data_IF_622330798933
#
_entry.id   IF_622330798933
#
_cell.length_a   1.000
_cell.length_b   1.000
_cell.length_c   1.000
_cell.angle_alpha   90.00
_cell.angle_beta   90.00
_cell.angle_gamma   90.00
#
_symmetry.space_group_name_H-M   'P 1'
#
loop_
_entity.id
_entity.type
_entity.pdbx_description
1 polymer ?
#
# COMPACT_ATOMS: atom_id res chain seq x y z
N UNK A 1 11.57 11.17 -2.98
CA UNK A 1 10.97 10.09 -3.80
C UNK A 1 11.34 8.77 -3.18
N UNK A 2 10.81 7.58 -3.62
CA UNK A 2 11.49 6.34 -3.44
C UNK A 2 10.85 5.79 -4.92
N UNK A 3 11.76 4.77 -5.68
CA UNK A 3 11.79 4.38 -6.76
C UNK A 3 12.36 3.52 -7.33
N UNK A 4 12.02 2.15 -8.33
CA UNK A 4 13.00 1.44 -8.54
C UNK A 4 13.68 1.82 -10.26
N UNK A 5 14.73 1.67 -10.36
CA UNK A 5 15.54 1.72 -11.72
C UNK A 5 14.97 0.39 -12.32
N UNK A 6 14.32 0.66 -14.03
CA UNK A 6 13.41 -0.25 -14.49
C UNK A 6 13.95 0.18 -15.87
N UNK A 7 14.54 1.05 -16.59
CA UNK A 7 14.63 1.56 -17.72
C UNK A 7 15.44 2.91 -18.03
N UNK A 8 15.47 3.52 -18.92
CA UNK A 8 16.45 4.54 -19.40
C UNK A 8 16.60 5.49 -18.29
N UNK A 9 15.30 6.06 -18.34
CA UNK A 9 14.79 7.40 -17.28
C UNK A 9 15.31 7.20 -16.05
N UNK A 10 14.42 6.22 -15.48
CA UNK A 10 15.08 6.10 -14.02
C UNK A 10 16.24 5.65 -13.82
N UNK A 11 17.62 5.16 -14.57
CA UNK A 11 18.64 5.12 -14.93
C UNK A 11 19.29 6.44 -14.90
N UNK A 12 18.63 7.57 -16.18
CA UNK A 12 19.21 8.30 -15.75
C UNK A 12 19.47 9.37 -14.63
N UNK A 13 17.90 9.18 -14.16
CA UNK A 13 17.81 9.54 -12.38
C UNK A 13 18.44 9.36 -11.65
N UNK A 14 18.68 8.08 -11.52
CA UNK A 14 19.61 7.59 -10.78
C UNK A 14 21.07 7.98 -10.50
N UNK A 15 21.41 8.51 -11.29
CA UNK A 15 23.37 9.32 -11.79
C UNK A 15 23.26 10.65 -11.07
N UNK A 16 21.87 11.53 -10.56
CA UNK A 16 21.71 12.61 -10.66
C UNK A 16 22.66 13.01 -9.33
N UNK A 17 23.34 14.09 -8.34
CA UNK A 17 24.08 14.15 -7.61
C UNK A 17 23.32 14.95 -6.58
N UNK A 18 23.71 15.92 -5.23
CA UNK A 18 23.31 16.22 -4.31
C UNK A 18 23.99 18.25 -5.35
N UNK A 19 22.47 18.97 -5.43
CA UNK A 19 22.86 20.26 -5.98
C UNK A 19 22.08 20.54 -7.36
N UNK A 20 22.33 19.33 -7.99
CA UNK A 20 21.38 19.42 -9.08
C UNK A 20 20.00 19.66 -9.26
N UNK A 21 19.47 20.85 -10.21
CA UNK A 21 18.18 21.38 -10.19
C UNK A 21 17.88 19.64 -10.98
N UNK A 22 15.77 19.83 -10.52
CA UNK A 22 15.41 18.85 -11.12
C UNK A 22 13.82 19.84 -11.60
N UNK A 23 13.44 19.38 -12.27
CA UNK A 23 11.79 19.87 -12.78
C UNK A 23 10.77 18.95 -12.28
N UNK A 24 9.86 19.58 -11.65
CA UNK A 24 9.23 18.91 -10.71
C UNK A 24 7.92 19.76 -11.08
N UNK A 25 6.70 18.35 -11.08
CA UNK A 25 5.13 18.92 -11.06
C UNK A 25 4.66 18.08 -10.11
N UNK A 26 4.06 18.78 -9.73
CA UNK A 26 3.13 18.19 -8.49
C UNK A 26 2.75 18.85 -7.18
N UNK A 27 1.65 18.29 -6.44
CA UNK A 27 1.17 17.21 -5.83
C UNK A 27 0.37 16.86 -7.54
N UNK A 28 0.21 15.73 -7.62
CA UNK A 28 -0.92 15.32 -8.40
C UNK A 28 -1.53 13.94 -8.03
N UNK A 29 -2.87 14.39 -8.43
CA UNK A 29 -3.97 13.17 -7.86
C UNK A 29 -4.61 13.40 -6.69
N UNK A 30 -5.37 12.23 -6.38
CA UNK A 30 -6.07 11.92 -4.66
C UNK A 30 -5.31 11.20 -4.18
N UNK A 31 -4.82 11.70 -2.93
CA UNK A 31 -4.78 10.65 -1.86
C UNK A 31 -5.29 9.52 -1.28
N UNK A 32 -4.97 8.64 -0.41
CA UNK A 32 -6.12 8.11 0.32
C UNK A 32 -6.42 9.14 1.40
N UNK A 33 -7.90 9.01 1.69
CA UNK A 33 -9.14 9.59 2.29
C UNK A 33 -8.84 8.78 3.74
N UNK A 34 -8.12 9.45 4.49
CA UNK A 34 -7.64 9.26 5.97
C UNK A 34 -8.61 10.08 7.33
N UNK A 35 -9.07 9.10 7.76
CA UNK A 35 -10.01 9.15 9.18
C UNK A 35 -9.88 8.80 10.23
N UNK A 36 -9.55 9.78 11.31
CA UNK A 36 -9.16 9.66 12.89
C UNK A 36 -9.67 8.57 13.45
N UNK A 37 -10.86 8.74 13.25
CA UNK A 37 -12.00 7.55 13.90
C UNK A 37 -11.95 6.25 13.03
N UNK A 38 -11.40 5.84 12.33
CA UNK A 38 -11.27 4.54 11.50
C UNK A 38 -10.05 3.98 12.55
N UNK A 39 -10.15 2.87 11.44
CA UNK A 39 -8.46 1.37 11.90
C UNK A 39 -8.31 1.30 10.47
N UNK A 40 -6.83 1.10 10.40
CA UNK A 40 -6.44 1.11 9.06
C UNK A 40 -5.32 -0.09 8.75
N UNK A 41 -5.77 -1.28 8.04
CA UNK A 41 -4.59 -2.36 7.39
C UNK A 41 -4.03 -1.77 6.35
N UNK A 42 -3.13 -1.68 6.22
CA UNK A 42 -1.95 -0.67 5.35
C UNK A 42 -1.13 -2.39 4.66
N UNK A 43 -1.60 -2.68 3.27
CA UNK A 43 -0.88 -3.03 2.50
C UNK A 43 -0.11 -2.99 1.16
N UNK A 44 1.29 -3.28 1.63
CA UNK A 44 2.27 -2.78 0.67
C UNK A 44 3.19 -3.58 0.36
N UNK A 45 2.98 -3.16 -1.24
CA UNK A 45 4.00 -4.60 -2.37
C UNK A 45 5.09 -4.03 -2.86
N UNK A 46 6.17 -4.20 -2.63
CA UNK A 46 7.13 -3.51 -3.56
C UNK A 46 7.65 -2.42 -3.60
N UNK A 47 7.74 -1.74 -4.64
CA UNK A 47 7.61 -0.18 -4.53
C UNK A 47 6.34 0.49 -4.57
N UNK A 48 5.58 -0.24 -4.02
CA UNK A 48 4.27 0.42 -3.63
C UNK A 48 4.47 0.59 -1.87
N UNK A 49 5.34 -0.33 -0.97
CA UNK A 49 5.66 -0.23 0.15
C UNK A 49 5.65 1.59 0.72
N UNK A 50 6.71 2.66 -0.12
CA UNK A 50 6.24 3.95 0.23
C UNK A 50 5.25 4.44 0.44
N UNK A 51 4.24 4.80 -0.31
CA UNK A 51 3.01 5.03 -0.19
C UNK A 51 2.13 4.69 0.89
N UNK A 52 2.33 3.52 1.38
CA UNK A 52 1.58 3.00 2.70
C UNK A 52 2.47 3.33 3.99
N UNK A 53 4.10 3.48 3.50
CA UNK A 53 5.09 3.79 4.25
C UNK A 53 4.52 5.71 4.69
N UNK A 54 4.19 6.21 3.79
CA UNK A 54 3.56 7.86 4.40
C UNK A 54 2.39 8.11 4.96
N UNK A 55 1.34 6.71 4.19
CA UNK A 55 -0.04 7.10 5.10
C UNK A 55 -0.12 6.60 6.67
N UNK A 56 1.10 5.49 7.29
CA UNK A 56 1.60 5.35 8.10
C UNK A 56 1.88 6.53 8.89
N UNK A 57 2.71 7.36 8.57
CA UNK A 57 3.33 8.32 9.33
C UNK A 57 1.87 9.20 9.48
N UNK A 58 1.49 9.31 8.57
CA UNK A 58 0.47 10.65 8.62
C UNK A 58 -0.91 9.87 9.52
N UNK A 59 -1.55 8.64 9.43
CA UNK A 59 -2.40 8.02 10.66
C UNK A 59 -1.86 8.15 12.10
N UNK A 60 -0.34 7.70 12.19
CA UNK A 60 0.37 8.33 13.89
C UNK A 60 0.38 9.56 14.06
N UNK A 61 0.50 10.47 13.06
CA UNK A 61 0.46 12.07 13.55
C UNK A 61 -1.07 12.52 14.35
N UNK A 62 -1.98 11.97 13.06
CA UNK A 62 -3.62 11.56 13.69
C UNK A 62 -3.87 11.27 14.95
N UNK A 63 -3.39 10.40 15.20
CA UNK A 63 -3.63 9.15 16.33
C UNK A 63 -5.06 8.58 16.21
N UNK A 64 -4.68 8.18 14.93
CA UNK A 64 -5.30 6.98 13.92
C UNK A 64 -4.83 5.29 14.44
N UNK A 65 -5.11 4.53 14.55
CA UNK A 65 -4.99 2.85 14.84
C UNK A 65 -4.56 2.56 13.88
N UNK A 66 -3.67 1.96 13.47
CA UNK A 66 -3.43 1.41 12.17
C UNK A 66 -1.95 0.22 12.16
N UNK A 67 -2.21 -0.87 11.40
CA UNK A 67 -1.12 -2.06 10.90
C UNK A 67 -0.53 -1.97 9.82
N UNK A 68 0.61 -2.24 8.86
CA UNK A 68 1.37 -2.29 8.15
C UNK A 68 1.90 -3.61 7.69
N UNK A 69 1.56 -3.81 6.90
CA UNK A 69 2.02 -5.49 6.45
C UNK A 69 2.48 -5.09 4.88
N UNK A 70 3.98 -5.54 4.41
CA UNK A 70 4.59 -5.14 3.48
C UNK A 70 5.01 -6.64 2.80
N UNK A 71 4.66 -6.95 1.92
CA UNK A 71 5.21 -7.35 0.80
C UNK A 71 6.15 -7.58 0.11
N UNK A 72 7.74 -7.92 0.22
CA UNK A 72 8.48 -7.97 -0.35
C UNK A 72 9.74 -8.92 -0.89
N UNK A 73 9.73 -9.50 -1.97
CA UNK A 73 10.42 -10.16 -2.27
C UNK A 73 12.28 -9.97 -2.58
N UNK A 74 12.74 -8.82 -2.32
CA UNK A 74 13.97 -8.34 -2.65
C UNK A 74 15.17 -7.92 -1.54
N UNK A 75 16.34 -7.55 -1.26
CA UNK A 75 16.65 -6.61 0.20
C UNK A 75 16.01 -5.61 0.39
N UNK A 76 15.19 -5.27 1.41
CA UNK A 76 14.73 -4.00 1.97
C UNK A 76 15.57 -2.99 2.24
N UNK A 77 15.58 -1.94 1.74
CA UNK A 77 16.52 -0.67 1.93
C UNK A 77 16.25 0.34 3.14
N UNK A 78 15.35 -0.56 4.26
CA UNK A 78 14.93 0.37 5.26
C UNK A 78 16.05 -0.81 6.37
N UNK A 79 16.18 0.04 7.19
CA UNK A 79 16.49 -0.61 8.83
C UNK A 79 15.71 -1.61 9.32
N UNK A 80 15.37 -2.75 9.33
CA UNK A 80 15.08 -3.78 10.24
C UNK A 80 15.45 -4.38 11.64
N UNK A 81 14.28 -4.91 12.63
CA UNK A 81 14.57 -5.23 13.79
C UNK A 81 13.36 -6.24 14.54
N UNK A 82 13.72 -7.54 15.28
CA UNK A 82 12.87 -7.74 15.68
C UNK A 82 11.54 -6.51 16.52
N UNK A 83 10.02 -6.94 16.19
CA UNK A 83 9.26 -6.46 16.70
C UNK A 83 8.87 -6.57 18.24
N UNK A 84 8.25 -5.08 18.73
CA UNK A 84 8.17 -5.12 20.01
C UNK A 84 6.31 -5.65 20.49
N UNK A 85 5.78 -4.90 19.23
CA UNK A 85 4.14 -5.17 19.21
C UNK A 85 3.99 -6.82 18.84
N UNK A 86 3.08 -7.11 19.56
CA UNK A 86 2.12 -8.47 19.89
C UNK A 86 1.03 -7.90 18.80
N UNK A 87 0.56 -8.85 17.56
CA UNK A 87 -0.45 -8.64 16.85
C UNK A 87 -0.90 -10.26 16.68
N UNK A 88 -2.01 -10.40 16.87
CA UNK A 88 -3.03 -11.29 16.81
C UNK A 88 -3.43 -12.42 15.30
N UNK A 89 -3.33 -13.64 15.43
CA UNK A 89 -3.16 -14.20 14.54
C UNK A 89 -1.56 -14.35 13.22
N UNK A 90 -0.82 -13.36 13.81
CA UNK A 90 0.54 -13.69 13.25
C UNK A 90 1.50 -14.38 14.19
N UNK A 91 1.83 -15.36 13.17
CA UNK A 91 3.29 -16.59 13.54
C UNK A 91 4.15 -15.95 14.59
N UNK A 92 4.88 -16.55 15.52
CA UNK A 92 5.52 -16.12 16.38
C UNK A 92 7.01 -16.20 15.71
N UNK A 93 7.39 -16.77 14.82
CA UNK A 93 8.06 -16.69 13.94
C UNK A 93 8.04 -15.74 13.18
N UNK A 94 7.14 -15.03 12.66
CA UNK A 94 6.98 -14.03 11.47
C UNK A 94 7.01 -12.69 12.63
N UNK A 95 8.55 -12.08 13.19
CA UNK A 95 8.84 -10.76 14.27
C UNK A 95 9.46 -9.55 13.85
N UNK A 96 9.99 -10.00 12.30
CA UNK A 96 10.15 -8.78 11.45
C UNK A 96 9.44 -7.47 11.48
N UNK A 97 10.04 -6.50 11.71
CA UNK A 97 9.25 -5.42 11.30
C UNK A 97 10.80 -4.30 11.15
N UNK A 98 9.88 -2.96 10.55
CA UNK A 98 10.81 -1.51 9.95
C UNK A 98 11.74 -1.11 11.05
N UNK A 99 12.50 -0.50 11.57
CA UNK A 99 12.55 -0.08 13.05
C UNK A 99 12.25 1.45 13.16
N UNK A 100 12.12 2.38 12.07
CA UNK A 100 11.35 3.78 11.46
C UNK A 100 9.73 3.18 11.72
N UNK A 101 9.08 2.37 11.74
CA UNK A 101 7.94 2.05 12.25
C UNK A 101 7.79 1.66 13.67
N UNK A 102 8.62 0.98 14.33
CA UNK A 102 8.65 0.45 15.58
C UNK A 102 8.40 2.07 16.37
N UNK A 103 9.26 3.14 16.46
CA UNK A 103 9.61 4.13 16.72
C UNK A 103 8.52 5.22 16.87
N UNK A 104 8.11 4.96 15.60
CA UNK A 104 6.59 6.06 15.96
C UNK A 104 5.41 5.24 16.07
N UNK A 105 5.77 4.12 16.84
CA UNK A 105 4.26 3.37 17.27
C UNK A 105 3.05 2.65 16.61
N UNK A 106 3.75 2.34 15.33
CA UNK A 106 3.18 2.08 13.99
C UNK A 106 3.38 0.37 13.79
N UNK A 107 2.74 -0.44 14.58
CA UNK A 107 2.92 -1.94 14.65
C UNK A 107 3.32 -2.29 13.00
N UNK A 108 4.16 -3.47 12.90
CA UNK A 108 4.09 -3.78 11.16
C UNK A 108 4.76 -5.10 11.26
N UNK A 109 4.58 -5.64 9.73
CA UNK A 109 5.00 -7.18 10.16
C UNK A 109 5.63 -6.90 8.13
N UNK A 110 6.71 -7.82 8.15
CA UNK A 110 6.91 -8.28 6.89
C UNK A 110 6.22 -9.69 6.22
N UNK A 111 6.22 -9.97 5.04
CA UNK A 111 5.99 -10.69 4.18
C UNK A 111 7.05 -11.43 3.07
N UNK A 112 7.16 -12.05 2.73
CA UNK A 112 8.11 -12.45 1.83
C UNK A 112 8.23 -13.97 1.25
N UNK A 113 8.03 -14.29 0.17
CA UNK A 113 8.80 -15.66 -0.10
C UNK A 113 10.28 -16.22 -0.44
N UNK A 114 11.14 -14.88 -0.63
CA UNK A 114 12.47 -14.95 -0.23
C UNK A 114 12.94 -15.13 1.41
N UNK A 115 13.38 -16.55 1.71
CA UNK A 115 13.65 -17.23 2.99
C UNK A 115 14.29 -16.12 3.57
N UNK A 116 13.43 -14.90 4.02
CA UNK A 116 13.80 -13.74 4.75
C UNK A 116 13.81 -13.82 6.53
N UNK A 117 15.01 -14.18 7.04
CA UNK A 117 14.91 -14.67 8.66
C UNK A 117 13.93 -13.75 9.62
N UNK A 118 12.78 -14.05 10.13
CA UNK A 118 11.65 -13.54 10.79
C UNK A 118 10.28 -13.00 9.87
N UNK A 119 10.96 -12.93 8.84
CA UNK A 119 9.41 -12.53 7.90
C UNK A 119 8.58 -13.66 7.97
N UNK A 120 7.22 -13.27 7.78
CA UNK A 120 6.40 -14.28 7.65
C UNK A 120 6.68 -14.81 5.62
N UNK A 121 6.52 -16.35 5.61
CA UNK A 121 6.88 -16.77 4.36
C UNK A 121 5.34 -16.90 4.04
N UNK A 122 5.28 -15.88 2.91
CA UNK A 122 3.75 -16.06 2.44
C UNK A 122 3.60 -14.52 1.83
N UNK A 123 2.00 -14.37 1.36
CA UNK A 123 1.83 -13.16 0.19
C UNK A 123 1.41 -12.48 1.79
N UNK A 124 1.69 -10.92 1.38
CA UNK A 124 0.75 -9.91 2.24
C UNK A 124 -0.53 -10.17 2.83
N UNK A 125 -1.39 -10.72 1.86
CA UNK A 125 -2.74 -10.94 2.17
C UNK A 125 -3.29 -12.07 2.97
N UNK A 126 -2.18 -12.99 2.93
CA UNK A 126 -2.18 -13.70 3.61
C UNK A 126 -1.78 -13.71 4.97
N UNK A 127 -0.73 -13.07 5.30
CA UNK A 127 -0.79 -12.39 6.50
C UNK A 127 -1.91 -11.59 7.40
N UNK A 128 -2.46 -10.92 6.34
CA UNK A 128 -3.44 -10.01 6.40
C UNK A 128 -4.70 -10.71 6.83
N UNK A 129 -5.38 -11.84 6.48
CA UNK A 129 -6.51 -12.42 6.50
C UNK A 129 -6.11 -13.23 7.77
N UNK A 130 -5.43 -13.81 8.50
CA UNK A 130 -4.68 -14.43 9.52
C UNK A 130 -4.72 -13.55 10.83
N UNK A 131 -4.78 -12.06 10.62
CA UNK A 131 -4.87 -10.84 11.56
C UNK A 131 -6.44 -10.18 11.65
N UNK A 132 -6.66 -10.38 10.46
CA UNK A 132 -8.19 -9.80 10.55
C UNK A 132 -9.03 -11.16 11.29
N UNK A 133 -8.67 -12.44 10.83
CA UNK A 133 -9.72 -13.14 11.68
C UNK A 133 -9.52 -13.64 13.26
N UNK A 134 -8.20 -12.56 13.76
CA UNK A 134 -7.91 -13.22 15.24
C UNK A 134 -8.41 -11.98 16.05
N UNK A 135 -8.57 -10.91 14.96
CA UNK A 135 -8.71 -9.37 15.95
C UNK A 135 -10.38 -9.10 16.10
N UNK A 136 -10.51 -8.36 17.42
CA UNK A 136 -11.57 -8.60 18.14
C UNK A 136 -12.43 -7.81 16.94
N UNK A 137 -13.90 -8.35 16.66
CA UNK A 137 -15.13 -7.97 15.66
C UNK A 137 -15.33 -6.68 15.54
N UNK A 138 -15.01 -5.93 16.74
CA UNK A 138 -15.58 -4.49 17.05
C UNK A 138 -14.51 -3.26 16.64
N UNK A 139 -13.22 -3.85 16.86
CA UNK A 139 -12.05 -3.24 16.02
C UNK A 139 -12.33 -3.84 14.05
N UNK A 140 -12.47 -4.77 13.75
CA UNK A 140 -12.46 -5.45 12.93
C UNK A 140 -13.79 -4.59 11.88
N UNK A 141 -14.34 -4.68 12.82
CA UNK A 141 -15.66 -3.43 11.87
C UNK A 141 -15.48 -2.04 11.32
N UNK A 142 -14.68 -1.35 12.17
CA UNK A 142 -14.13 -0.48 11.78
C UNK A 142 -12.43 0.09 11.06
N UNK A 143 -12.44 -1.26 10.65
CA UNK A 143 -10.91 -1.24 9.99
C UNK A 143 -10.76 -0.92 8.14
N UNK A 144 -10.32 0.00 7.71
CA UNK A 144 -10.00 0.01 6.12
C UNK A 144 -8.91 -0.41 6.01
N UNK A 145 -8.92 -1.13 4.75
CA UNK A 145 -8.17 -1.48 4.07
C UNK A 145 -7.41 -0.41 3.09
N UNK A 146 -6.02 -0.02 3.37
CA UNK A 146 -5.27 0.55 2.34
C UNK A 146 -4.29 -0.12 1.57
N UNK A 147 -4.26 -0.36 0.14
CA UNK A 147 -3.29 -0.93 -0.23
C UNK A 147 -2.57 -0.35 -1.58
N UNK A 148 -1.00 -0.78 -1.93
CA UNK A 148 -0.45 -0.43 -2.60
C UNK A 148 0.67 -1.19 -3.13
N UNK A 149 0.56 -1.75 -4.26
CA UNK A 149 1.28 -2.51 -5.04
C UNK A 149 0.84 -3.38 -6.45
N UNK A 150 1.90 -4.08 -6.91
CA UNK A 150 1.48 -5.16 -8.11
C UNK A 150 -0.27 -5.29 -7.94
N UNK A 151 -0.82 -5.58 -9.73
CA UNK A 151 -2.13 -5.83 -9.46
C UNK A 151 -2.46 -7.28 -9.11
N UNK A 152 -1.65 -8.30 -8.72
CA UNK A 152 -2.13 -9.51 -8.13
C UNK A 152 -1.92 -9.03 -7.19
N UNK A 153 -1.07 -8.01 -6.16
CA UNK A 153 -2.00 -7.49 -4.45
C UNK A 153 -2.88 -7.11 -4.30
N UNK A 154 -3.42 -6.06 -5.55
CA UNK A 154 -4.35 -5.68 -5.11
C UNK A 154 -5.59 -6.03 -5.54
N UNK A 155 -5.62 -7.17 -6.30
CA UNK A 155 -6.36 -7.99 -6.60
C UNK A 155 -6.88 -8.99 -5.24
N UNK A 156 -6.04 -9.48 -4.63
CA UNK A 156 -5.97 -10.09 -3.52
C UNK A 156 -6.40 -9.26 -2.65
N UNK A 157 -6.24 -7.99 -2.37
CA UNK A 157 -6.39 -7.37 -1.39
C UNK A 157 -8.30 -6.74 -1.35
N UNK A 158 -8.44 -6.67 -3.00
CA UNK A 158 -10.22 -6.49 -2.99
C UNK A 158 -10.78 -7.88 -2.67
N UNK A 159 -10.37 -8.81 -3.12
CA UNK A 159 -11.00 -9.98 -2.64
C UNK A 159 -10.88 -10.23 -0.91
N UNK A 160 -9.78 -10.23 -0.44
CA UNK A 160 -10.13 -9.80 1.31
C UNK A 160 -10.75 -8.96 2.02
N UNK A 161 -10.89 -8.03 1.10
CA UNK A 161 -11.98 -6.75 1.56
C UNK A 161 -13.41 -7.27 1.69
N UNK A 162 -13.73 -8.04 0.36
CA UNK A 162 -14.82 -8.63 0.00
C UNK A 162 -15.31 -9.71 1.13
N UNK A 163 -14.64 -10.67 1.27
CA UNK A 163 -14.77 -11.84 2.38
C UNK A 163 -14.36 -11.22 3.59
N UNK A 164 -14.22 -10.22 4.04
CA UNK A 164 -14.63 -9.78 5.69
C UNK A 164 -15.62 -8.52 5.96
N UNK A 165 -15.98 -7.86 4.60
CA UNK A 165 -17.08 -6.93 4.27
C UNK A 165 -16.80 -5.91 4.80
N UNK A 166 -15.59 -5.22 4.55
CA UNK A 166 -14.50 -3.87 4.76
C UNK A 166 -14.13 -2.98 3.58
N UNK A 167 -14.40 -1.83 3.80
CA UNK A 167 -14.08 -0.31 3.45
C UNK A 167 -12.49 -1.01 2.72
N UNK A 168 -12.10 -0.72 1.84
CA UNK A 168 -10.53 -1.12 0.86
C UNK A 168 -10.77 0.35 0.10
N UNK A 169 -9.35 1.08 0.08
CA UNK A 169 -8.64 2.17 -1.09
C UNK A 169 -7.75 1.43 -1.82
N UNK A 170 -7.77 1.22 -2.87
CA UNK A 170 -6.43 0.93 -3.99
C UNK A 170 -5.68 1.41 -4.98
N UNK A 171 -4.58 1.66 -4.40
CA UNK A 171 -3.52 2.90 -5.33
C UNK A 171 -3.35 2.26 -6.69
N UNK A 172 -3.99 3.11 -8.05
CA UNK A 172 -3.70 2.35 -8.71
C UNK A 172 -2.27 2.68 -9.66
N UNK A 173 -1.60 2.38 -10.58
CA UNK A 173 -0.65 2.47 -11.38
C UNK A 173 -1.19 2.73 -12.95
N UNK A 174 -1.17 3.38 -13.68
CA UNK A 174 -1.15 3.29 -14.98
C UNK A 174 -0.31 4.35 -15.99
N UNK A 175 0.18 3.69 -17.46
CA UNK A 175 1.66 4.64 -17.73
C UNK A 175 0.79 6.41 -18.05
N UNK A 176 1.57 7.23 -17.45
CA UNK A 176 1.42 8.42 -17.82
C UNK A 176 2.25 9.44 -18.84
N UNK A 177 1.43 10.21 -19.71
CA UNK A 177 1.93 11.26 -20.36
C UNK A 177 1.83 12.83 -19.61
N UNK A 178 0.84 13.33 -19.61
CA UNK A 178 0.71 14.66 -19.22
C UNK A 178 0.46 15.25 -17.97
N UNK A 179 -0.01 13.93 -17.20
CA UNK A 179 -0.39 14.08 -15.68
C UNK A 179 -1.62 15.09 -14.96
N UNK A 180 -2.18 15.55 -16.39
CA UNK A 180 -3.02 16.79 -16.01
C UNK A 180 -4.24 16.43 -16.70
N UNK A 181 -4.80 15.24 -16.95
CA UNK A 181 -6.11 14.81 -17.36
C UNK A 181 -6.51 15.15 -18.67
N UNK A 182 -5.38 15.86 -19.56
CA UNK A 182 -5.97 16.11 -20.96
C UNK A 182 -5.81 14.65 -22.06
N UNK A 183 -4.67 14.03 -21.80
CA UNK A 183 -4.32 13.55 -22.60
C UNK A 183 -4.77 11.66 -22.64
N UNK A 184 -5.68 11.61 -21.34
CA UNK A 184 -6.16 10.40 -21.07
C UNK A 184 -5.71 9.17 -20.92
N UNK A 185 -4.32 9.42 -21.16
CA UNK A 185 -3.41 7.83 -21.47
C UNK A 185 -3.50 7.36 -20.03
N UNK A 186 -3.67 7.81 -18.93
CA UNK A 186 -3.69 7.24 -17.80
C UNK A 186 -5.23 6.59 -17.22
N UNK A 187 -5.74 5.95 -18.21
CA UNK A 187 -7.14 5.19 -17.89
C UNK A 187 -7.13 3.98 -17.52
N UNK A 188 -8.02 3.98 -16.51
CA UNK A 188 -7.86 2.64 -15.74
C UNK A 188 -9.11 2.46 -16.03
N UNK A 189 -10.27 0.85 -15.85
CA UNK A 189 -11.38 0.69 -15.75
C UNK A 189 -11.78 0.35 -14.39
N UNK A 190 -13.24 1.05 -14.50
CA UNK A 190 -13.77 0.98 -13.19
C UNK A 190 -15.67 0.51 -13.38
N UNK A 191 -16.06 0.50 -12.71
CA UNK A 191 -17.34 -0.42 -12.79
C UNK A 191 -18.77 0.48 -11.35
N UNK A 192 -19.30 1.10 -11.62
CA UNK A 192 -20.53 1.90 -11.09
C UNK A 192 -21.67 1.41 -11.86
N UNK A 193 -22.91 1.02 -10.57
CA UNK A 193 -24.34 1.08 -10.89
C UNK A 193 -24.16 -0.57 -12.32
N UNK A 194 -23.25 -1.59 -12.15
CA UNK A 194 -23.34 -2.36 -13.35
C UNK A 194 -22.68 -1.79 -14.77
N UNK A 195 -22.37 -0.43 -15.05
CA UNK A 195 -21.83 -0.14 -15.90
C UNK A 195 -20.50 -0.08 -16.23
N UNK A 196 -19.47 -0.15 -16.78
CA UNK A 196 -18.25 0.16 -17.32
C UNK A 196 -17.77 1.73 -17.18
N UNK A 197 -17.06 1.89 -17.18
CA UNK A 197 -15.95 3.60 -16.69
C UNK A 197 -14.79 3.20 -17.24
N UNK A 198 -14.23 4.62 -17.70
CA UNK A 198 -12.93 4.72 -17.61
C UNK A 198 -12.63 6.06 -16.94
N UNK A 199 -11.70 5.91 -15.64
CA UNK A 199 -11.34 7.21 -15.11
C UNK A 199 -9.76 7.06 -15.09
N UNK A 200 -9.44 8.51 -14.62
CA UNK A 200 -8.08 8.62 -15.29
C UNK A 200 -7.13 8.95 -14.33
N UNK A 201 -6.44 8.14 -14.26
CA UNK A 201 -5.06 7.54 -12.68
C UNK A 201 -5.01 8.95 -12.25
N UNK A 202 -4.38 10.28 -12.59
CA UNK A 202 -3.83 11.06 -12.68
C UNK A 202 -4.60 12.07 -11.77
N UNK A 203 -6.04 12.27 -12.04
CA UNK A 203 -7.07 13.42 -11.86
C UNK A 203 -8.10 12.64 -11.23
N UNK A 204 -8.47 11.45 -11.35
CA UNK A 204 -9.14 10.77 -10.50
C UNK A 204 -8.84 10.04 -9.73
N UNK A 205 -8.05 9.49 -9.92
CA UNK A 205 -7.13 8.49 -8.80
C UNK A 205 -6.18 9.68 -8.26
N UNK A 206 -4.66 8.83 -7.90
CA UNK A 206 -4.57 7.06 -8.42
C UNK A 206 -5.13 6.46 -7.39
N UNK A 207 -5.83 7.32 -6.09
CA UNK A 207 -6.52 6.27 -5.23
C UNK A 207 -7.70 5.96 -5.69
N UNK A 208 -8.49 4.52 -5.42
CA UNK A 208 -10.17 4.42 -5.57
C UNK A 208 -10.39 3.86 -4.77
N UNK A 209 -11.94 3.83 -4.38
CA UNK A 209 -12.54 2.92 -3.75
C UNK A 209 -12.44 1.22 -4.25
N UNK A 210 -12.27 0.49 -3.80
CA UNK A 210 -11.90 -1.10 -4.47
C UNK A 210 -13.17 -1.25 -4.53
N UNK A 211 -14.61 -1.39 -4.61
CA UNK A 211 -15.71 -1.38 -4.75
C UNK A 211 -16.03 -1.21 -6.43
N UNK A 212 -15.63 0.21 -6.77
CA UNK A 212 -15.30 0.26 -8.19
C UNK A 212 -14.53 -0.13 -9.26
N UNK A 213 -12.88 -0.67 -8.37
CA UNK A 213 -12.03 -1.03 -9.49
C UNK A 213 -12.92 -2.30 -9.92
N UNK A 214 -12.57 -2.05 -11.36
CA UNK A 214 -13.11 -3.44 -12.06
C UNK A 214 -11.72 -4.48 -11.97
N UNK A 215 -12.62 -5.78 -11.72
CA UNK A 215 -11.92 -7.29 -11.36
C UNK A 215 -10.61 -7.01 -12.80
N UNK A 216 -10.05 -7.88 -12.16
CA UNK A 216 -8.61 -8.00 -12.79
C UNK A 216 -8.31 -9.24 -13.99
N UNK A 217 -8.62 -9.57 -14.84
CA UNK A 217 -8.38 -10.72 -15.70
C UNK A 217 -7.24 -11.60 -15.72
#
# INVERSE_FOLDING_TARGET
>A
IYYKIVGQGTEALSQRKPGEALPIMGPIGRPFALDAHRRYLLLGGGVGLPPEWFAAKRLAAMGAAAVLFAGNEAPLPFATRPSTFLLPGVPEDAWLTFEALEEIGIPARIASRAEIPGAFFGFVTELAERWLAAIADDFRERTEILACGPEPMLAAAQKLARAFALPAQLALEARMACAIGGCAGCVVRTRENGRAFYRRVCVDGPVFPAEIVAEWD
#
